data_IF_646036598765
#
_entry.id   IF_646036598765
#
_cell.length_a   1.000
_cell.length_b   1.000
_cell.length_c   1.000
_cell.angle_alpha   90.00
_cell.angle_beta   90.00
_cell.angle_gamma   90.00
#
_symmetry.space_group_name_H-M   'P 1'
#
loop_
_entity.id
_entity.type
_entity.pdbx_description
1 polymer ?
#
# COMPACT_ATOMS: atom_id res chain seq x y z
N UNK A 1 -91.00 50.58 -116.65
CA UNK A 1 -90.21 51.66 -115.30
C UNK A 1 -89.32 50.39 -114.61
N UNK A 2 -89.31 48.82 -114.86
CA UNK A 2 -89.34 47.98 -114.17
C UNK A 2 -87.78 47.35 -114.18
N UNK A 3 -86.51 47.80 -115.15
CA UNK A 3 -85.17 47.48 -114.68
C UNK A 3 -84.54 48.45 -113.07
N UNK A 4 -84.92 49.48 -113.14
CA UNK A 4 -84.30 50.65 -111.68
C UNK A 4 -85.00 49.90 -110.82
N UNK A 5 -86.10 49.02 -110.35
CA UNK A 5 -86.72 48.63 -109.55
C UNK A 5 -86.02 47.51 -108.82
N UNK A 6 -85.20 46.70 -110.15
CA UNK A 6 -84.56 45.31 -109.97
C UNK A 6 -83.25 45.61 -109.37
N UNK A 7 -82.52 46.58 -109.26
CA UNK A 7 -81.39 47.03 -109.53
C UNK A 7 -81.20 47.27 -107.88
N UNK A 8 -82.07 48.30 -107.39
CA UNK A 8 -82.22 48.60 -105.81
C UNK A 8 -82.43 47.83 -105.29
N UNK A 9 -83.17 46.74 -105.61
CA UNK A 9 -83.82 45.29 -105.01
C UNK A 9 -82.92 44.26 -104.55
N UNK A 10 -81.49 44.50 -105.53
CA UNK A 10 -80.32 43.92 -105.28
C UNK A 10 -78.90 44.66 -104.45
N UNK A 11 -78.91 45.88 -104.68
CA UNK A 11 -78.05 46.77 -103.74
C UNK A 11 -78.89 46.70 -101.91
N UNK A 12 -80.31 46.72 -102.24
CA UNK A 12 -80.78 46.37 -100.38
C UNK A 12 -80.54 44.74 -100.07
N UNK A 13 -80.75 43.75 -101.00
CA UNK A 13 -80.22 42.10 -100.31
C UNK A 13 -79.05 42.49 -99.86
N UNK A 14 -77.86 42.91 -100.62
CA UNK A 14 -76.06 42.73 -100.24
C UNK A 14 -76.10 44.12 -99.02
N UNK A 15 -76.91 44.87 -98.80
CA UNK A 15 -76.95 45.85 -97.94
C UNK A 15 -77.19 45.62 -96.76
N UNK A 16 -78.55 44.10 -97.06
CA UNK A 16 -78.83 43.30 -95.68
C UNK A 16 -78.60 42.58 -95.32
N UNK A 17 -77.56 41.27 -96.36
CA UNK A 17 -76.79 40.49 -95.74
C UNK A 17 -75.49 41.28 -95.39
N UNK A 18 -75.04 42.19 -95.50
CA UNK A 18 -73.97 42.81 -94.75
C UNK A 18 -74.47 43.21 -93.43
N UNK A 19 -75.66 43.56 -93.38
CA UNK A 19 -75.94 44.09 -92.27
C UNK A 19 -76.25 42.74 -91.48
N UNK A 20 -76.64 42.07 -91.86
CA UNK A 20 -76.90 40.24 -90.84
C UNK A 20 -75.43 40.18 -90.77
N UNK A 21 -74.62 39.89 -91.23
CA UNK A 21 -72.97 39.77 -91.51
C UNK A 21 -72.22 40.03 -89.77
N UNK A 22 -72.60 41.99 -90.21
CA UNK A 22 -72.05 42.83 -89.00
C UNK A 22 -73.13 42.41 -87.75
N UNK A 23 -73.99 42.21 -87.66
CA UNK A 23 -74.90 41.62 -86.53
C UNK A 23 -74.43 40.20 -85.46
N UNK A 24 -73.95 38.99 -86.65
CA UNK A 24 -73.68 37.91 -86.23
C UNK A 24 -72.27 38.01 -85.32
N UNK A 25 -71.39 39.31 -86.61
CA UNK A 25 -69.83 39.30 -85.92
C UNK A 25 -70.41 40.01 -84.92
N UNK A 26 -70.85 40.78 -84.51
CA UNK A 26 -71.37 41.77 -83.42
C UNK A 26 -71.59 40.67 -82.38
N UNK A 27 -72.39 39.90 -82.32
CA UNK A 27 -73.27 38.94 -81.40
C UNK A 27 -72.15 38.21 -80.99
N UNK A 28 -71.26 38.07 -81.55
CA UNK A 28 -70.11 36.59 -81.55
C UNK A 28 -68.84 37.25 -80.78
N UNK A 29 -68.19 38.68 -81.03
CA UNK A 29 -67.55 39.28 -80.33
C UNK A 29 -67.73 39.57 -78.78
N UNK A 30 -69.28 39.99 -78.50
CA UNK A 30 -69.50 40.16 -77.26
C UNK A 30 -69.47 38.64 -76.61
N UNK A 31 -70.20 37.25 -77.18
CA UNK A 31 -69.81 36.32 -76.35
C UNK A 31 -68.31 36.02 -76.05
N UNK A 32 -67.14 36.12 -77.16
CA UNK A 32 -66.03 36.23 -76.62
C UNK A 32 -65.52 37.45 -75.38
N UNK A 33 -65.92 38.37 -75.91
CA UNK A 33 -65.95 39.47 -74.51
C UNK A 33 -66.00 39.14 -73.33
N UNK A 34 -67.62 38.27 -73.42
CA UNK A 34 -67.86 37.76 -72.08
C UNK A 34 -67.42 36.63 -71.39
N UNK A 35 -66.91 35.91 -72.34
CA UNK A 35 -65.60 34.37 -71.91
C UNK A 35 -64.68 35.29 -71.77
N UNK A 36 -63.82 35.90 -71.97
CA UNK A 36 -62.34 36.58 -71.61
C UNK A 36 -62.83 37.14 -70.35
N UNK A 37 -63.63 38.26 -70.26
CA UNK A 37 -64.19 38.92 -68.81
C UNK A 37 -64.02 37.80 -67.80
N UNK A 38 -64.97 36.29 -67.88
CA UNK A 38 -64.80 35.53 -67.01
C UNK A 38 -63.61 34.85 -66.62
N UNK A 39 -62.38 34.71 -67.55
CA UNK A 39 -61.45 33.72 -67.25
C UNK A 39 -60.40 34.69 -66.30
N UNK A 40 -60.76 36.43 -67.04
CA UNK A 40 -59.80 37.14 -66.32
C UNK A 40 -59.91 37.11 -64.81
N UNK A 41 -61.35 36.86 -64.46
CA UNK A 41 -61.90 37.24 -63.06
C UNK A 41 -61.35 35.66 -62.67
N UNK A 42 -61.91 34.47 -63.02
CA UNK A 42 -61.06 33.62 -62.30
C UNK A 42 -59.84 33.35 -62.25
N UNK A 43 -58.76 33.99 -63.20
CA UNK A 43 -57.56 34.24 -63.11
C UNK A 43 -56.44 34.89 -61.86
N UNK A 44 -57.64 36.25 -62.11
CA UNK A 44 -57.14 36.78 -60.79
C UNK A 44 -57.42 36.75 -59.47
N UNK A 45 -58.57 35.68 -59.16
CA UNK A 45 -58.96 34.84 -57.52
C UNK A 45 -57.52 34.20 -57.43
N UNK A 46 -57.53 33.34 -58.86
CA UNK A 46 -56.28 31.91 -58.65
C UNK A 46 -55.20 32.94 -58.28
N UNK A 47 -54.73 34.23 -58.63
CA UNK A 47 -53.69 34.58 -58.59
C UNK A 47 -53.41 35.59 -56.98
N UNK A 48 -54.66 35.53 -56.42
CA UNK A 48 -54.78 35.94 -54.94
C UNK A 48 -54.73 35.53 -54.40
N UNK A 49 -55.39 33.87 -54.45
CA UNK A 49 -55.08 32.66 -54.16
C UNK A 49 -53.74 32.03 -53.47
N UNK A 50 -53.01 32.37 -54.65
CA UNK A 50 -51.03 31.87 -54.55
C UNK A 50 -50.46 32.88 -54.07
N UNK A 51 -50.47 33.96 -54.34
CA UNK A 51 -50.06 35.30 -53.23
C UNK A 51 -50.19 35.18 -51.85
N UNK A 52 -51.57 34.59 -51.41
CA UNK A 52 -51.55 34.64 -49.86
C UNK A 52 -50.68 33.46 -49.60
N UNK A 53 -50.59 32.04 -50.26
CA UNK A 53 -50.12 31.26 -49.83
C UNK A 53 -48.29 31.21 -50.55
N UNK A 54 -47.68 31.59 -51.24
CA UNK A 54 -46.58 32.67 -50.97
C UNK A 54 -46.28 33.35 -50.15
N UNK A 55 -47.01 34.21 -49.24
CA UNK A 55 -46.96 34.79 -47.91
C UNK A 55 -46.28 33.98 -46.70
N UNK A 56 -47.41 33.03 -47.06
CA UNK A 56 -47.33 32.07 -45.93
C UNK A 56 -46.38 31.17 -45.79
N UNK A 57 -45.60 30.67 -46.72
CA UNK A 57 -44.32 29.68 -47.16
C UNK A 57 -43.35 30.64 -46.57
N UNK A 58 -43.26 32.17 -47.00
CA UNK A 58 -42.30 33.17 -46.79
C UNK A 58 -42.07 33.37 -45.22
N UNK A 59 -43.20 33.61 -44.61
CA UNK A 59 -43.28 33.31 -43.23
C UNK A 59 -42.72 31.85 -42.31
N UNK A 60 -43.29 30.65 -43.10
CA UNK A 60 -43.27 29.45 -42.40
C UNK A 60 -41.34 29.10 -42.80
N UNK A 61 -40.88 29.39 -43.70
CA UNK A 61 -39.81 29.59 -43.92
C UNK A 61 -38.42 30.52 -43.38
N UNK A 62 -38.73 31.93 -42.87
CA UNK A 62 -38.38 32.52 -41.94
C UNK A 62 -38.29 32.08 -40.57
N UNK A 63 -39.60 31.84 -40.05
CA UNK A 63 -39.65 30.93 -38.77
C UNK A 63 -38.98 29.21 -38.44
N UNK A 64 -38.96 28.77 -39.91
CA UNK A 64 -37.99 27.84 -39.64
C UNK A 64 -36.45 28.17 -39.64
N UNK A 65 -35.94 29.00 -40.36
CA UNK A 65 -34.33 29.66 -40.00
C UNK A 65 -34.28 29.94 -39.31
N UNK A 66 -35.32 30.78 -38.63
CA UNK A 66 -34.09 31.06 -36.72
C UNK A 66 -34.72 29.91 -36.13
N UNK A 67 -35.47 28.86 -35.80
CA UNK A 67 -35.41 27.61 -35.23
C UNK A 67 -34.36 27.06 -35.72
N UNK A 68 -33.71 26.78 -37.15
CA UNK A 68 -32.46 26.00 -37.00
C UNK A 68 -31.30 26.80 -36.77
N UNK A 69 -31.01 27.71 -36.27
CA UNK A 69 -30.02 28.76 -36.04
C UNK A 69 -29.77 28.30 -34.79
N UNK A 70 -30.85 28.69 -33.92
CA UNK A 70 -31.33 28.03 -32.19
C UNK A 70 -30.43 27.03 -32.40
N UNK A 71 -30.98 25.77 -32.85
CA UNK A 71 -30.45 24.22 -32.49
C UNK A 71 -28.77 24.28 -33.25
N UNK A 72 -28.58 24.95 -34.00
CA UNK A 72 -26.87 25.06 -34.27
C UNK A 72 -25.81 25.41 -33.03
N UNK A 73 -26.54 26.55 -32.61
CA UNK A 73 -26.22 27.52 -31.65
C UNK A 73 -26.06 26.51 -30.12
N UNK A 74 -27.04 25.85 -30.05
CA UNK A 74 -27.27 24.92 -28.89
C UNK A 74 -26.35 23.33 -29.19
N UNK A 75 -26.25 22.66 -30.26
CA UNK A 75 -24.97 22.11 -30.56
C UNK A 75 -24.32 22.48 -30.64
N UNK A 76 -23.79 23.32 -30.81
CA UNK A 76 -22.29 24.19 -30.89
C UNK A 76 -21.98 24.20 -29.20
N UNK A 77 -22.48 24.44 -28.48
CA UNK A 77 -22.54 24.69 -27.20
C UNK A 77 -22.36 23.12 -25.98
N UNK A 78 -23.13 22.36 -26.66
CA UNK A 78 -23.03 20.98 -26.36
C UNK A 78 -21.61 20.43 -26.48
N UNK A 79 -21.39 20.66 -27.86
CA UNK A 79 -20.16 19.58 -28.57
C UNK A 79 -19.08 20.14 -27.65
N UNK A 80 -19.24 21.58 -27.41
CA UNK A 80 -17.67 22.21 -26.75
C UNK A 80 -17.21 22.09 -25.07
N UNK A 81 -19.37 21.28 -24.18
CA UNK A 81 -19.23 20.71 -23.16
C UNK A 81 -18.92 19.52 -23.04
N UNK A 82 -18.99 18.48 -24.18
CA UNK A 82 -18.58 17.36 -24.50
C UNK A 82 -17.02 17.14 -24.75
N UNK A 83 -16.21 17.90 -25.22
CA UNK A 83 -15.19 18.53 -25.39
C UNK A 83 -14.53 18.52 -24.41
N UNK A 84 -15.21 19.38 -23.72
CA UNK A 84 -14.37 19.25 -22.30
C UNK A 84 -14.50 18.48 -21.23
N UNK A 85 -15.98 17.85 -20.99
CA UNK A 85 -16.01 16.95 -19.93
C UNK A 85 -14.89 15.80 -20.73
N UNK A 86 -14.93 15.26 -21.90
CA UNK A 86 -13.89 14.32 -22.73
C UNK A 86 -12.37 14.39 -22.16
N UNK A 87 -12.27 15.85 -21.89
CA UNK A 87 -10.36 15.61 -21.40
C UNK A 87 -10.42 15.65 -19.66
N UNK A 88 -11.20 16.32 -19.07
CA UNK A 88 -10.95 15.59 -17.79
C UNK A 88 -11.29 14.04 -17.81
N UNK A 89 -11.97 13.84 -18.25
CA UNK A 89 -12.82 11.71 -17.83
C UNK A 89 -11.50 11.27 -18.42
N UNK A 90 -10.09 11.68 -19.46
CA UNK A 90 -8.94 11.25 -19.27
C UNK A 90 -7.93 11.28 -18.40
N UNK A 91 -8.29 12.53 -18.07
CA UNK A 91 -7.19 13.10 -16.87
C UNK A 91 -7.54 12.43 -15.71
N UNK A 92 -9.11 11.91 -15.53
CA UNK A 92 -9.44 11.44 -14.29
C UNK A 92 -8.45 9.98 -14.43
N UNK A 93 -8.81 9.63 -15.53
CA UNK A 93 -8.44 8.00 -16.18
C UNK A 93 -6.86 7.80 -15.53
N UNK A 94 -6.08 8.39 -15.81
CA UNK A 94 -4.62 8.82 -15.87
C UNK A 94 -4.35 8.38 -14.71
N UNK A 95 -4.86 9.98 -13.92
CA UNK A 95 -4.82 9.78 -11.84
C UNK A 95 -5.30 8.64 -11.49
N UNK A 96 -6.07 7.28 -11.76
CA UNK A 96 -6.55 6.93 -11.21
C UNK A 96 -5.62 5.51 -11.56
N UNK A 97 -5.29 5.33 -12.92
CA UNK A 97 -4.27 4.84 -13.22
C UNK A 97 -2.70 4.56 -12.41
N UNK A 98 -2.22 5.74 -12.25
CA UNK A 98 -1.05 6.16 -11.27
C UNK A 98 -1.90 5.74 -10.05
N UNK A 99 -2.80 5.91 -9.45
CA UNK A 99 -2.86 5.46 -8.18
C UNK A 99 -3.49 4.32 -7.51
N UNK A 100 -3.34 3.59 -8.61
CA UNK A 100 -3.37 1.90 -8.62
C UNK A 100 -2.44 1.06 -8.40
N UNK A 101 -1.21 1.96 -9.33
CA UNK A 101 0.25 1.32 -9.45
C UNK A 101 0.75 1.88 -8.22
N UNK A 102 0.81 3.01 -7.49
CA UNK A 102 1.06 3.12 -6.26
C UNK A 102 0.09 2.46 -5.19
N UNK A 103 -1.17 2.26 -5.22
CA UNK A 103 -1.38 1.40 -4.03
C UNK A 103 -1.02 -0.17 -4.19
N UNK A 104 -0.85 -0.60 -5.44
CA UNK A 104 -0.12 -1.94 -5.81
C UNK A 104 1.46 -1.98 -5.14
N UNK A 105 2.24 -1.29 -5.04
CA UNK A 105 3.48 -0.84 -4.49
C UNK A 105 3.34 -0.15 -3.58
N UNK A 106 2.31 0.32 -2.67
CA UNK A 106 2.30 0.34 -1.23
C UNK A 106 2.27 -0.70 -0.52
N UNK A 107 1.43 -1.62 -1.38
CA UNK A 107 0.70 -3.10 -0.87
C UNK A 107 2.01 -4.14 -0.70
N UNK A 108 3.10 -4.14 -1.45
CA UNK A 108 4.21 -4.93 -1.51
C UNK A 108 5.07 -4.83 -0.61
N UNK A 109 5.24 -3.41 -0.38
CA UNK A 109 5.92 -2.93 0.37
C UNK A 109 5.81 -3.37 1.96
N UNK A 110 4.17 -3.20 2.08
CA UNK A 110 3.81 -3.50 3.52
C UNK A 110 4.06 -5.02 3.57
N UNK A 111 3.36 -5.64 2.74
CA UNK A 111 3.66 -7.27 3.06
C UNK A 111 5.27 -7.58 3.37
N UNK A 112 6.03 -6.61 2.66
CA UNK A 112 7.83 -7.17 3.31
C UNK A 112 8.33 -6.66 4.46
N UNK A 113 7.16 -5.82 4.82
CA UNK A 113 7.67 -4.98 6.48
C UNK A 113 6.97 -6.07 7.26
N UNK A 114 5.73 -6.39 6.76
CA UNK A 114 4.94 -7.57 7.84
C UNK A 114 6.32 -8.82 7.87
N UNK A 115 6.12 -9.38 7.01
CA UNK A 115 7.07 -10.35 7.22
C UNK A 115 8.50 -10.10 7.73
N UNK A 116 9.31 -9.00 7.46
CA UNK A 116 9.99 -8.66 8.57
C UNK A 116 10.43 -8.44 10.33
N UNK A 117 8.96 -8.09 10.41
CA UNK A 117 8.76 -7.51 11.88
C UNK A 117 8.06 -9.22 12.59
N UNK A 118 7.45 -10.16 11.96
CA UNK A 118 7.12 -11.09 12.37
C UNK A 118 8.37 -12.40 12.53
N UNK A 119 9.53 -12.27 11.51
CA UNK A 119 11.25 -12.54 11.74
C UNK A 119 11.66 -11.90 12.94
N UNK A 120 11.44 -10.83 13.56
CA UNK A 120 11.93 -10.02 14.40
C UNK A 120 11.34 -10.13 15.72
N UNK A 121 10.11 -10.43 15.20
CA UNK A 121 9.23 -10.93 16.96
C UNK A 121 9.65 -12.26 17.42
N UNK A 122 9.54 -13.28 16.32
CA UNK A 122 10.21 -14.64 16.38
C UNK A 122 11.62 -14.88 16.92
N UNK A 123 12.39 -13.63 16.57
CA UNK A 123 13.83 -13.79 17.30
C UNK A 123 14.32 -12.93 18.62
N UNK A 124 13.54 -12.02 18.85
CA UNK A 124 12.75 -11.63 20.21
C UNK A 124 12.26 -12.58 21.47
N UNK A 125 11.03 -13.42 20.64
CA UNK A 125 11.39 -14.43 22.21
C UNK A 125 12.02 -15.23 22.49
N UNK A 126 12.90 -15.58 21.47
CA UNK A 126 14.12 -16.67 21.53
C UNK A 126 14.79 -15.79 22.97
N UNK A 127 15.06 -14.47 22.25
CA UNK A 127 16.15 -13.96 23.01
C UNK A 127 16.18 -13.91 24.32
N UNK A 128 14.77 -13.67 24.56
CA UNK A 128 14.15 -13.51 25.82
C UNK A 128 13.95 -15.14 26.94
N UNK A 129 13.68 -16.08 26.26
CA UNK A 129 13.76 -17.07 26.47
C UNK A 129 15.30 -17.25 26.79
N UNK A 130 16.69 -17.16 25.69
CA UNK A 130 17.92 -17.33 26.47
C UNK A 130 18.06 -16.50 27.57
N UNK A 131 17.69 -15.27 27.68
CA UNK A 131 18.04 -14.58 29.38
C UNK A 131 17.35 -14.88 30.26
N UNK A 132 15.88 -15.97 30.52
CA UNK A 132 15.57 -16.65 31.51
C UNK A 132 16.40 -17.42 32.01
N UNK A 133 17.22 -18.35 30.37
CA UNK A 133 18.31 -19.65 30.83
C UNK A 133 19.46 -18.92 31.99
N UNK A 134 19.88 -17.34 31.17
CA UNK A 134 20.92 -17.20 31.67
C UNK A 134 20.77 -16.70 33.33
N UNK A 135 19.91 -16.15 33.33
CA UNK A 135 19.41 -15.31 34.94
C UNK A 135 19.70 -16.68 35.88
N UNK A 136 18.72 -18.14 35.62
CA UNK A 136 18.60 -18.83 35.95
C UNK A 136 20.30 -19.67 36.40
N UNK A 137 21.01 -19.22 35.33
CA UNK A 137 22.58 -20.03 35.57
C UNK A 137 23.25 -18.95 36.28
N UNK A 138 22.76 -17.67 36.80
CA UNK A 138 23.57 -16.84 37.52
C UNK A 138 23.21 -17.07 38.48
N UNK A 139 22.07 -17.20 38.88
CA UNK A 139 21.68 -17.63 40.23
C UNK A 139 22.14 -18.95 40.91
N UNK A 140 22.71 -19.68 40.38
CA UNK A 140 23.42 -21.31 40.48
C UNK A 140 24.90 -20.99 40.76
N UNK A 141 25.23 -20.04 40.01
CA UNK A 141 26.71 -20.00 39.90
C UNK A 141 26.99 -18.95 41.26
N UNK A 142 25.97 -17.97 41.43
CA UNK A 142 26.05 -17.24 42.71
C UNK A 142 26.13 -18.30 44.16
N UNK A 143 25.28 -19.57 43.81
CA UNK A 143 25.14 -19.84 44.94
C UNK A 143 26.41 -21.07 45.24
N UNK A 144 26.61 -21.94 44.46
CA UNK A 144 27.92 -22.35 44.03
C UNK A 144 29.73 -21.55 44.57
N UNK A 145 29.17 -20.32 44.47
CA UNK A 145 30.65 -19.18 45.02
C UNK A 145 30.57 -19.19 46.60
N UNK A 146 29.37 -19.34 47.24
CA UNK A 146 29.28 -19.38 48.32
C UNK A 146 29.58 -20.39 49.00
N UNK A 147 28.98 -21.46 48.07
CA UNK A 147 29.70 -23.06 48.81
C UNK A 147 31.08 -23.17 48.21
N UNK A 148 31.47 -22.79 47.57
CA UNK A 148 32.91 -23.22 47.79
C UNK A 148 34.31 -22.30 47.95
N UNK A 149 33.34 -21.00 48.86
CA UNK A 149 34.50 -20.37 50.02
C UNK A 149 34.18 -20.82 51.15
N UNK A 150 32.74 -21.25 51.55
CA UNK A 150 32.85 -21.83 52.87
C UNK A 150 33.31 -23.22 52.55
N UNK A 151 33.13 -24.32 51.36
CA UNK A 151 34.58 -25.40 51.57
C UNK A 151 35.72 -24.43 52.09
N UNK A 152 36.56 -23.37 51.05
CA UNK A 152 37.66 -23.16 50.85
C UNK A 152 37.91 -22.61 52.87
N UNK A 153 37.64 -21.98 53.03
CA UNK A 153 37.45 -21.81 54.63
C UNK A 153 37.72 -22.74 55.66
N UNK A 154 36.67 -24.44 55.77
CA UNK A 154 36.51 -25.49 56.30
C UNK A 154 37.92 -25.86 55.89
N UNK A 155 39.06 -25.83 54.73
CA UNK A 155 39.95 -26.49 53.91
C UNK A 155 40.87 -26.21 54.95
N UNK A 156 41.19 -24.06 55.07
CA UNK A 156 42.16 -23.72 55.77
C UNK A 156 42.07 -24.21 57.24
N UNK A 157 40.96 -24.32 58.10
CA UNK A 157 40.78 -25.36 59.36
C UNK A 157 41.50 -26.13 59.75
N UNK A 158 40.83 -27.11 58.73
CA UNK A 158 41.33 -28.80 58.99
C UNK A 158 43.10 -28.52 58.53
N UNK A 159 43.37 -27.95 57.50
CA UNK A 159 44.83 -27.66 57.20
C UNK A 159 45.56 -27.59 58.73
N UNK A 160 44.96 -26.62 59.01
CA UNK A 160 45.74 -26.42 60.50
C UNK A 160 45.61 -27.14 61.72
N UNK A 161 44.76 -27.84 61.62
CA UNK A 161 44.58 -28.99 62.82
C UNK A 161 45.18 -29.86 62.53
N UNK A 162 45.80 -30.29 61.47
CA UNK A 162 46.71 -30.73 60.15
C UNK A 162 47.88 -30.85 60.78
N UNK A 163 48.57 -29.25 60.59
CA UNK A 163 50.02 -28.88 60.92
C UNK A 163 49.93 -29.21 62.31
N UNK A 164 49.24 -28.94 63.16
CA UNK A 164 49.02 -28.97 64.89
C UNK A 164 49.80 -30.18 65.24
N UNK A 165 48.83 -31.22 64.60
CA UNK A 165 49.00 -32.80 64.65
C UNK A 165 50.10 -33.05 64.32
N UNK A 166 50.81 -32.84 63.36
CA UNK A 166 52.64 -33.19 62.59
C UNK A 166 53.38 -32.41 63.61
N UNK A 167 53.48 -31.00 64.29
CA UNK A 167 54.28 -30.66 65.18
C UNK A 167 54.31 -31.48 66.57
N UNK A 168 52.92 -31.60 67.07
CA UNK A 168 52.93 -32.55 68.13
C UNK A 168 53.42 -34.18 67.87
N UNK A 169 53.34 -34.73 66.65
CA UNK A 169 54.18 -36.07 66.57
C UNK A 169 55.20 -35.64 66.70
N UNK A 170 55.73 -34.73 65.70
CA UNK A 170 57.18 -34.60 65.91
C UNK A 170 57.81 -34.57 66.98
N UNK A 171 57.26 -33.86 68.09
CA UNK A 171 57.85 -33.53 69.30
C UNK A 171 58.00 -35.07 69.82
N UNK A 172 56.67 -35.55 69.87
CA UNK A 172 56.70 -37.38 70.66
C UNK A 172 58.25 -37.88 70.44
N UNK A 173 57.70 -37.46 68.89
CA UNK A 173 59.15 -38.72 67.78
C UNK A 173 60.66 -37.81 68.32
N UNK A 174 61.24 -36.61 68.75
CA UNK A 174 62.26 -36.02 69.49
C UNK A 174 62.07 -36.96 70.66
N UNK A 175 61.27 -36.84 71.62
CA UNK A 175 61.05 -37.45 73.09
C UNK A 175 61.43 -38.84 72.84
N UNK A 176 60.65 -40.08 71.63
CA UNK A 176 61.22 -41.18 72.16
C UNK A 176 62.27 -41.28 71.43
N UNK A 177 62.97 -40.53 70.85
CA UNK A 177 64.50 -40.93 70.24
C UNK A 177 65.37 -40.48 71.58
N UNK A 178 65.39 -39.37 72.10
CA UNK A 178 65.54 -39.12 73.55
C UNK A 178 65.78 -40.38 74.99
N UNK A 179 64.58 -41.21 74.62
CA UNK A 179 64.50 -41.74 76.17
C UNK A 179 64.64 -43.44 75.02
N UNK A 180 65.11 -43.67 73.70
CA UNK A 180 65.96 -44.83 73.38
C UNK A 180 67.23 -44.75 73.61
N UNK A 181 67.92 -42.98 73.42
CA UNK A 181 69.14 -43.06 73.73
C UNK A 181 69.42 -43.03 75.24
N UNK A 182 68.89 -42.69 76.24
CA UNK A 182 68.96 -43.18 77.61
C UNK A 182 68.65 -44.67 77.77
N UNK A 183 68.21 -44.99 76.98
CA UNK A 183 67.45 -46.53 77.65
C UNK A 183 68.44 -47.85 76.67
N UNK A 184 69.37 -47.04 75.91
CA UNK A 184 70.81 -47.39 75.37
C UNK A 184 71.52 -47.04 76.44
N UNK A 185 72.39 -46.17 77.31
CA UNK A 185 72.86 -45.83 78.05
C UNK A 185 72.48 -46.29 79.65
N UNK A 186 71.62 -46.52 79.96
CA UNK A 186 71.25 -47.57 80.80
C UNK A 186 71.08 -48.89 80.62
N UNK A 187 70.99 -49.51 79.56
CA UNK A 187 71.20 -51.36 79.39
C UNK A 187 72.76 -51.08 79.60
N UNK A 188 73.64 -50.18 78.92
CA UNK A 188 75.32 -50.18 79.06
C UNK A 188 75.55 -50.50 80.65
N UNK A 189 75.43 -49.25 81.21
CA UNK A 189 75.58 -49.16 82.79
C UNK A 189 74.91 -50.26 83.44
N UNK A 190 73.70 -50.53 83.24
CA UNK A 190 73.18 -51.97 83.75
C UNK A 190 74.37 -53.00 83.58
N UNK A 191 74.89 -53.49 81.97
CA UNK A 191 75.86 -54.46 81.78
C UNK A 191 77.18 -54.41 82.22
N UNK A 192 77.45 -53.16 82.63
CA UNK A 192 78.99 -53.03 83.11
C UNK A 192 79.22 -53.35 84.61
N UNK A 193 77.62 -53.08 85.42
CA UNK A 193 77.33 -53.20 87.08
C UNK A 193 77.09 -55.07 87.06
N UNK A 194 76.47 -55.66 86.28
CA UNK A 194 76.18 -56.79 86.20
C UNK A 194 77.99 -58.10 85.82
N UNK A 195 78.23 -57.05 84.88
CA UNK A 195 79.86 -57.48 84.64
C UNK A 195 80.90 -57.54 86.15
N UNK A 196 81.12 -56.24 86.53
CA UNK A 196 82.03 -55.51 87.15
C UNK A 196 82.05 -56.19 88.67
N UNK A 197 80.42 -55.69 88.79
CA UNK A 197 79.97 -55.39 90.03
C UNK A 197 80.29 -53.98 90.72
N UNK A 198 80.71 -53.26 90.24
CA UNK A 198 80.63 -51.69 90.71
C UNK A 198 80.73 -51.04 89.51
N UNK A 199 81.05 -49.70 89.21
CA UNK A 199 81.17 -48.49 88.22
C UNK A 199 82.57 -47.85 88.36
N UNK A 200 83.23 -47.98 87.93
CA UNK A 200 83.92 -46.63 88.49
C UNK A 200 84.04 -45.31 88.04
N UNK A 201 84.59 -44.14 89.04
CA UNK A 201 85.01 -42.63 88.56
C UNK A 201 84.72 -42.79 87.22
N UNK A 202 86.14 -42.73 86.46
CA UNK A 202 85.89 -42.49 85.11
C UNK A 202 84.98 -42.92 84.27
N UNK A 203 84.33 -44.42 84.25
CA UNK A 203 83.33 -45.06 83.65
C UNK A 203 81.95 -43.72 84.11
N UNK A 204 81.53 -43.24 85.24
CA UNK A 204 80.74 -42.97 85.65
C UNK A 204 80.67 -41.53 85.15
N UNK A 205 81.78 -40.74 84.74
CA UNK A 205 82.22 -39.71 83.92
C UNK A 205 81.84 -39.86 82.56
N UNK A 206 82.49 -41.19 81.60
CA UNK A 206 82.11 -40.99 80.32
C UNK A 206 80.61 -41.09 80.43
N UNK A 207 79.52 -42.00 81.34
CA UNK A 207 78.29 -41.85 81.17
C UNK A 207 77.87 -41.01 81.08
N UNK A 208 78.30 -40.01 82.11
CA UNK A 208 77.70 -38.50 82.62
C UNK A 208 77.74 -37.71 81.04
N UNK A 209 78.88 -37.34 80.42
CA UNK A 209 79.23 -36.52 79.25
C UNK A 209 78.14 -37.11 78.29
N UNK A 210 77.81 -38.43 77.99
CA UNK A 210 77.26 -38.98 76.83
C UNK A 210 75.30 -38.46 77.09
N UNK A 211 74.82 -38.39 78.54
CA UNK A 211 73.65 -37.81 78.49
C UNK A 211 73.09 -36.03 78.27
N UNK A 212 74.71 -35.23 78.03
CA UNK A 212 74.22 -33.65 78.46
C UNK A 212 74.69 -33.72 76.57
N UNK A 213 75.29 -34.48 75.91
CA UNK A 213 74.89 -34.29 74.56
C UNK A 213 73.51 -34.82 73.41
#
# INVERSE_FOLDING_TARGET
MDKKISIEVKVLLELKSKIDNLEQNSVQIKKEFEKIAEELKVTKSKLSGREKSLIQLTEKRSSARKTLDKIREDKLYSDIQVTKLSAKVSDLKTKLAESVEDASNLEKQLKTKAEKSEQIEGKAKKLLEKEKEMQKISLIVKQREKEIEFLKKNFEVEKGKTEYQIKRVMSIEANIARADKILKLLNRVKQSTVNKGFISDKELEQFLIEIED
#
